data_IF_715637580695
#
_entry.id   IF_715637580695
#
_cell.length_a   1.000
_cell.length_b   1.000
_cell.length_c   1.000
_cell.angle_alpha   90.00
_cell.angle_beta   90.00
_cell.angle_gamma   90.00
#
_symmetry.space_group_name_H-M   'P 1'
#
loop_
_entity.id
_entity.type
_entity.pdbx_description
1 polymer ?
#
# COMPACT_ATOMS: atom_id res chain seq x y z
N UNK A 1 -24.18 -7.78 53.15
CA UNK A 1 -23.79 -9.03 51.86
C UNK A 1 -24.26 -7.90 50.41
N UNK A 2 -23.65 -7.25 49.82
CA UNK A 2 -24.08 -6.16 48.57
C UNK A 2 -23.18 -6.84 47.66
N UNK A 3 -23.36 -7.74 46.40
CA UNK A 3 -22.56 -7.61 45.49
C UNK A 3 -22.10 -6.82 45.03
N UNK A 4 -20.68 -6.98 44.49
CA UNK A 4 -19.59 -5.81 43.53
C UNK A 4 -20.32 -6.49 42.20
N UNK A 5 -20.82 -6.78 41.60
CA UNK A 5 -20.54 -7.81 39.84
C UNK A 5 -20.84 -6.21 39.04
N UNK A 6 -20.30 -5.74 38.44
CA UNK A 6 -20.50 -4.84 37.40
C UNK A 6 -21.29 -5.42 36.51
N UNK A 7 -22.12 -4.73 35.95
CA UNK A 7 -23.25 -5.62 34.70
C UNK A 7 -22.81 -5.17 33.52
N UNK A 8 -21.77 -6.42 33.15
CA UNK A 8 -21.37 -6.79 31.82
C UNK A 8 -22.13 -6.58 30.27
N UNK A 9 -22.65 -5.40 30.30
CA UNK A 9 -23.99 -5.72 29.18
C UNK A 9 -22.85 -5.20 27.84
N UNK A 10 -23.63 -5.94 26.90
CA UNK A 10 -23.28 -5.31 24.96
C UNK A 10 -23.55 -4.41 24.96
N UNK A 11 -22.80 -3.08 25.02
CA UNK A 11 -23.26 -1.78 24.68
C UNK A 11 -22.72 -1.98 23.23
N UNK A 12 -23.62 -0.82 22.36
CA UNK A 12 -23.59 -0.68 20.84
C UNK A 12 -22.45 -0.22 21.05
N UNK A 13 -21.42 -0.92 20.05
CA UNK A 13 -20.29 0.25 19.99
C UNK A 13 -20.77 0.77 18.22
N UNK A 14 -20.72 1.74 17.94
CA UNK A 14 -20.38 2.29 17.01
C UNK A 14 -19.71 2.04 16.43
N UNK A 15 -19.72 1.58 15.04
CA UNK A 15 -18.26 1.13 14.49
C UNK A 15 -17.86 2.25 13.22
N UNK A 16 -17.28 3.31 13.85
CA UNK A 16 -16.30 4.40 13.60
C UNK A 16 -15.44 3.89 12.23
N UNK A 17 -15.81 3.88 11.19
CA UNK A 17 -14.89 3.64 9.87
C UNK A 17 -13.64 4.75 10.02
N UNK A 18 -13.33 5.07 10.33
CA UNK A 18 -12.22 5.86 10.58
C UNK A 18 -10.76 5.05 11.69
N UNK A 19 -11.60 4.34 13.00
CA UNK A 19 -10.83 3.22 13.62
C UNK A 19 -10.76 1.78 13.24
N UNK A 20 -10.99 1.19 11.95
CA UNK A 20 -10.80 0.51 11.31
C UNK A 20 -9.37 -0.05 11.03
N UNK A 21 -8.38 -1.10 11.70
CA UNK A 21 -6.99 -1.12 12.02
C UNK A 21 -6.54 -1.31 10.97
N UNK A 22 -7.15 -1.71 9.39
CA UNK A 22 -6.94 -1.59 8.08
C UNK A 22 -6.26 0.08 7.85
N UNK A 23 -7.34 0.78 8.41
CA UNK A 23 -7.29 2.58 7.71
C UNK A 23 -5.96 3.33 8.24
N UNK A 24 -5.26 2.52 9.34
CA UNK A 24 -4.42 2.87 10.13
C UNK A 24 -3.30 3.38 9.85
N UNK A 25 -2.93 2.25 8.85
CA UNK A 25 -1.70 2.01 8.10
C UNK A 25 -1.69 2.67 6.68
N UNK A 26 -2.90 2.60 6.18
CA UNK A 26 -3.40 2.89 4.20
C UNK A 26 -2.66 4.72 4.53
N UNK A 27 -1.97 4.86 3.57
CA UNK A 27 -1.72 5.74 3.12
C UNK A 27 -2.45 6.38 1.68
N UNK A 28 -3.18 7.12 1.84
CA UNK A 28 -4.48 7.55 0.98
C UNK A 28 -3.37 8.81 0.09
N UNK A 29 -3.58 7.91 -1.52
CA UNK A 29 -3.26 8.84 -2.62
C UNK A 29 -3.87 10.12 -2.75
N UNK A 30 -4.35 11.26 -2.82
CA UNK A 30 -5.02 11.93 -3.44
C UNK A 30 -5.74 11.63 -4.78
N UNK A 31 -7.18 11.81 -4.98
CA UNK A 31 -8.55 11.34 -6.00
C UNK A 31 -7.18 11.59 -7.27
N UNK A 32 -7.78 10.86 -8.21
CA UNK A 32 -7.23 10.69 -9.49
C UNK A 32 -5.07 10.59 -9.35
N UNK A 33 -4.95 10.24 -8.46
CA UNK A 33 -3.18 10.10 -8.52
C UNK A 33 -3.28 8.74 -9.30
N UNK A 34 -2.43 9.20 -10.36
CA UNK A 34 -1.99 8.26 -11.34
C UNK A 34 -0.39 7.96 -11.61
N UNK A 35 -0.05 6.68 -11.40
CA UNK A 35 1.24 6.33 -11.72
C UNK A 35 1.77 7.01 -13.14
N UNK A 36 2.93 7.58 -13.53
CA UNK A 36 3.45 8.40 -14.59
C UNK A 36 3.83 7.01 -15.80
N UNK A 37 3.16 6.39 -17.08
CA UNK A 37 3.40 6.02 -17.85
C UNK A 37 4.77 6.36 -18.30
N UNK A 38 5.26 6.92 -18.14
CA UNK A 38 6.82 7.33 -18.46
C UNK A 38 8.07 6.41 -17.07
N UNK A 39 7.66 6.16 -16.82
CA UNK A 39 8.09 4.87 -15.85
C UNK A 39 8.05 3.96 -16.19
N UNK A 40 7.09 3.48 -16.85
CA UNK A 40 6.97 1.54 -17.35
C UNK A 40 7.82 1.75 -18.50
N UNK A 41 8.01 2.80 -19.38
CA UNK A 41 8.88 3.44 -20.64
C UNK A 41 9.93 3.38 -20.40
N UNK A 42 10.48 4.37 -19.62
CA UNK A 42 11.65 4.47 -19.10
C UNK A 42 12.53 3.29 -18.30
N UNK A 43 11.86 2.10 -17.29
CA UNK A 43 12.37 0.81 -17.56
C UNK A 43 12.44 0.05 -18.25
N UNK A 44 11.69 0.10 -19.10
CA UNK A 44 11.59 -1.38 -20.39
C UNK A 44 12.96 -1.26 -21.21
N UNK A 45 13.07 0.57 -21.61
CA UNK A 45 14.10 1.04 -22.30
C UNK A 45 15.54 0.49 -21.70
N UNK A 46 15.44 1.25 -20.43
CA UNK A 46 16.94 1.21 -19.55
C UNK A 46 17.07 -0.04 -19.38
N UNK A 47 16.00 -1.12 -19.09
CA UNK A 47 16.93 -2.34 -19.09
C UNK A 47 17.09 -3.34 -20.25
N UNK A 48 16.60 -2.95 -21.29
CA UNK A 48 16.91 -3.41 -22.72
C UNK A 48 17.95 -2.92 -23.72
N UNK A 49 18.11 -1.53 -23.25
CA UNK A 49 19.72 -0.66 -23.34
C UNK A 49 20.47 -1.18 -22.50
N UNK A 50 20.65 -1.97 -21.38
CA UNK A 50 21.81 -2.36 -20.51
C UNK A 50 21.78 -4.01 -20.65
N UNK A 51 21.01 -5.18 -21.33
CA UNK A 51 21.78 -5.95 -21.74
C UNK A 51 22.02 -6.39 -22.91
N UNK A 52 21.29 -5.22 -23.90
CA UNK A 52 21.67 -5.16 -25.50
C UNK A 52 23.40 -4.84 -24.94
N UNK A 53 23.62 -3.63 -24.34
CA UNK A 53 24.99 -2.94 -24.46
C UNK A 53 25.82 -4.17 -23.86
N UNK A 54 25.80 -4.59 -22.50
CA UNK A 54 26.49 -5.83 -21.51
C UNK A 54 26.40 -6.73 -22.84
N UNK A 55 25.73 -7.71 -23.24
CA UNK A 55 26.12 -8.22 -24.45
C UNK A 55 26.96 -7.85 -25.51
N UNK A 56 27.08 -7.09 -26.19
CA UNK A 56 27.64 -6.52 -27.19
C UNK A 56 29.23 -6.05 -25.91
N UNK A 57 29.83 -5.70 -24.89
CA UNK A 57 30.85 -5.50 -24.64
C UNK A 57 31.89 -6.37 -24.63
N UNK A 58 31.00 -7.95 -25.03
CA UNK A 58 32.40 -9.08 -25.34
C UNK A 58 32.44 -9.40 -27.02
N UNK A 59 33.77 -9.19 -27.39
CA UNK A 59 33.89 -9.54 -28.91
C UNK A 59 33.46 -11.05 -29.66
N UNK A 60 32.84 -11.05 -30.44
CA UNK A 60 32.16 -12.36 -30.72
C UNK A 60 33.58 -13.44 -30.97
#
# INVERSE_FOLDING_TARGET
MTANNPPTGQVAVTIDPARRPDVLLRRRHPEGHQTSAWWMIGAFLAVSVAVVGLVNMFPA
#
